data_IF_110062843601
#
_entry.id   IF_110062843601
#
_cell.length_a   1.000
_cell.length_b   1.000
_cell.length_c   1.000
_cell.angle_alpha   90.00
_cell.angle_beta   90.00
_cell.angle_gamma   90.00
#
_symmetry.space_group_name_H-M   'P 1'
#
loop_
_entity.id
_entity.type
_entity.pdbx_description
1 polymer ?
#
# COMPACT_ATOMS: atom_id res chain seq x y z
N UNK A 1 0.56 11.05 -11.00
CA UNK A 1 1.30 9.68 -10.93
C UNK A 1 1.47 9.58 -9.31
N UNK A 2 1.60 11.30 -8.52
CA UNK A 2 1.87 11.00 -6.65
C UNK A 2 0.21 11.17 -6.39
N UNK A 3 -0.66 11.48 -7.04
CA UNK A 3 -2.25 10.91 -6.50
C UNK A 3 -2.46 9.57 -6.78
N UNK A 4 -2.14 9.02 -7.37
CA UNK A 4 -2.25 8.00 -7.68
C UNK A 4 -1.91 6.82 -6.60
N UNK A 5 -0.68 7.31 -6.49
CA UNK A 5 -0.34 6.68 -5.22
C UNK A 5 -0.62 6.39 -3.67
N UNK A 6 -1.23 7.65 -3.19
CA UNK A 6 -1.92 7.51 -2.62
C UNK A 6 -3.57 7.05 -2.43
N UNK A 7 -4.39 7.11 -4.25
CA UNK A 7 -5.27 6.44 -4.17
C UNK A 7 -5.65 4.88 -4.86
N UNK A 8 -3.87 4.44 -4.55
CA UNK A 8 -3.93 2.86 -5.30
C UNK A 8 -4.19 2.21 -3.82
N UNK A 9 -4.67 2.58 -2.52
CA UNK A 9 -5.24 1.78 -1.60
C UNK A 9 -4.31 0.21 -0.63
N UNK A 10 -2.78 1.14 -1.43
CA UNK A 10 -2.31 -0.33 -0.90
C UNK A 10 -1.26 -0.35 0.31
N UNK A 11 -1.19 0.72 0.87
CA UNK A 11 -0.78 1.31 2.18
C UNK A 11 -2.47 0.72 3.21
N UNK A 12 -3.74 0.94 3.03
CA UNK A 12 -4.93 0.67 3.50
C UNK A 12 -4.85 -0.69 3.85
N UNK A 13 -4.42 -1.57 2.07
CA UNK A 13 -4.40 -2.94 2.24
C UNK A 13 -3.55 -3.67 3.30
N UNK A 14 -2.01 -3.24 3.17
CA UNK A 14 -1.38 -3.50 3.94
C UNK A 14 -1.57 -3.67 5.60
N UNK A 15 -1.81 -2.44 6.28
CA UNK A 15 -2.53 -1.63 7.37
C UNK A 15 -3.41 -2.68 7.83
N UNK A 16 -4.29 -3.37 6.94
CA UNK A 16 -5.58 -4.16 7.93
C UNK A 16 -4.59 -5.51 7.37
N UNK A 17 -3.95 -5.71 7.00
CA UNK A 17 -3.31 -7.35 6.64
C UNK A 17 -2.83 -7.25 7.90
N UNK A 18 -1.59 -6.20 8.31
CA UNK A 18 -1.17 -6.59 9.62
C UNK A 18 -1.97 -6.91 11.06
N UNK A 19 -3.25 -5.98 10.49
CA UNK A 19 -4.03 -6.26 11.93
C UNK A 19 -4.79 -7.74 11.65
N UNK A 20 -4.77 -8.07 10.49
CA UNK A 20 -5.37 -9.27 10.61
C UNK A 20 -4.28 -10.67 10.74
N UNK A 21 -3.12 -10.10 10.46
CA UNK A 21 -1.89 -11.31 10.91
C UNK A 21 -2.20 -11.15 12.75
N UNK A 22 -2.55 -10.37 13.75
CA UNK A 22 -2.75 -10.24 14.95
C UNK A 22 -1.35 -9.99 15.76
N UNK A 23 -0.51 -10.82 15.66
CA UNK A 23 1.08 -11.08 16.58
C UNK A 23 2.14 -10.08 15.67
N UNK A 24 1.75 -9.60 14.40
CA UNK A 24 2.34 -8.71 13.81
C UNK A 24 2.14 -7.10 14.08
N UNK A 25 0.82 -7.13 14.73
CA UNK A 25 0.05 -5.78 14.66
C UNK A 25 0.62 -5.15 16.08
N UNK A 26 1.84 -4.48 15.56
CA UNK A 26 2.53 -3.69 16.73
C UNK A 26 3.00 -2.63 16.28
N UNK A 27 2.84 -1.20 17.34
CA UNK A 27 3.13 -0.32 17.43
C UNK A 27 4.18 0.32 15.96
N UNK A 28 5.65 -0.73 16.12
CA UNK A 28 6.37 -0.52 15.11
C UNK A 28 6.37 -0.50 13.72
N UNK A 29 5.43 -2.00 13.33
CA UNK A 29 5.33 -2.17 12.30
C UNK A 29 4.42 -0.91 11.31
N UNK A 30 3.52 -0.24 12.13
CA UNK A 30 2.52 0.87 11.87
C UNK A 30 3.49 1.50 11.50
N UNK A 31 4.29 2.12 12.50
CA UNK A 31 5.52 3.15 12.41
C UNK A 31 6.23 3.63 10.81
N UNK A 32 6.81 1.85 11.01
CA UNK A 32 7.45 1.26 9.54
C UNK A 32 6.98 1.30 8.42
N UNK A 33 5.52 1.56 8.25
CA UNK A 33 4.60 1.64 7.42
C UNK A 33 4.46 2.95 6.94
N UNK A 34 4.01 3.92 8.04
CA UNK A 34 3.80 5.01 7.79
C UNK A 34 5.06 5.65 7.86
N UNK A 35 6.26 5.23 7.75
CA UNK A 35 7.53 5.77 6.59
C UNK A 35 8.17 5.26 5.20
N UNK A 36 6.86 5.06 4.77
CA UNK A 36 6.89 5.13 2.90
C UNK A 36 8.14 3.87 2.79
N UNK A 37 7.86 2.53 3.60
CA UNK A 37 8.47 1.73 2.91
C UNK A 37 8.41 1.16 1.56
N UNK A 38 9.88 1.17 0.61
CA UNK A 38 9.80 1.34 -0.72
C UNK A 38 9.47 0.59 -1.54
N UNK A 39 9.16 -0.85 -0.63
CA UNK A 39 8.44 -2.11 -1.56
C UNK A 39 6.65 -1.77 -1.18
N UNK A 40 6.50 -1.29 -0.40
CA UNK A 40 4.99 -0.75 -0.36
C UNK A 40 4.62 0.54 -1.04
N UNK A 41 5.29 1.21 -1.28
CA UNK A 41 5.57 2.53 -2.79
C UNK A 41 5.30 1.30 -3.76
N UNK A 42 6.38 0.88 -4.04
CA UNK A 42 7.02 0.27 -5.16
C UNK A 42 5.37 -0.40 -5.82
N UNK A 43 4.87 -1.38 -4.92
CA UNK A 43 3.84 -2.05 -5.02
C UNK A 43 2.33 -1.09 -5.42
N UNK A 44 2.52 0.09 -4.79
CA UNK A 44 1.40 0.84 -5.25
C UNK A 44 1.66 1.76 -6.23
N UNK A 45 2.89 2.19 -7.12
CA UNK A 45 3.17 2.34 -8.09
C UNK A 45 2.20 1.14 -9.42
N UNK A 46 3.33 -0.41 -8.90
CA UNK A 46 2.56 -1.28 -10.07
C UNK A 46 1.32 -1.59 -9.80
N UNK A 47 0.63 -1.21 -8.88
CA UNK A 47 -1.05 -1.27 -8.82
C UNK A 47 -1.97 -0.30 -9.56
N UNK A 48 -1.66 0.47 -9.49
CA UNK A 48 -1.80 2.14 -10.10
C UNK A 48 -1.89 1.88 -11.90
N UNK A 49 -0.35 1.65 -11.97
CA UNK A 49 -0.48 1.03 -13.41
C UNK A 49 -1.42 0.26 -14.28
N UNK A 50 -1.04 -1.01 -13.39
CA UNK A 50 -1.95 -2.07 -13.54
C UNK A 50 -3.29 -1.76 -14.23
N UNK A 51 -3.96 -1.00 -12.92
CA UNK A 51 -5.53 -0.59 -12.76
C UNK A 51 -6.13 0.83 -13.81
N UNK A 52 -5.08 1.26 -14.57
CA UNK A 52 -4.91 2.33 -15.40
C UNK A 52 -4.72 1.73 -16.78
N UNK A 53 -3.79 0.59 -16.42
CA UNK A 53 -3.98 -0.24 -18.23
C UNK A 53 -4.96 -0.89 -18.47
N UNK A 54 -5.71 -1.22 -17.36
CA UNK A 54 -6.82 -2.36 -17.62
C UNK A 54 -8.46 -1.94 -18.21
N UNK A 55 -8.45 -0.21 -17.19
CA UNK A 55 -9.36 0.55 -16.61
C UNK A 55 -9.26 1.45 -18.48
N UNK A 56 -8.82 1.30 -19.26
CA UNK A 56 -8.36 2.18 -20.61
C UNK A 56 -9.83 2.39 -21.54
N UNK A 57 -10.41 2.63 -21.65
CA UNK A 57 -11.75 2.80 -22.76
C UNK A 57 -10.74 2.75 -23.98
#
# INVERSE_FOLDING_TARGET
MALGIVNSGYYLVTTISFIGMGCIAKEEIFQWLTNNPKIVNATAIIARLMDDIVSNE
#
